data_IF_623768252492
#
_entry.id   IF_623768252492
#
_cell.length_a   1.000
_cell.length_b   1.000
_cell.length_c   1.000
_cell.angle_alpha   90.00
_cell.angle_beta   90.00
_cell.angle_gamma   90.00
#
_symmetry.space_group_name_H-M   'P 1'
#
loop_
_entity.id
_entity.type
_entity.pdbx_description
1 polymer ?
#
# COMPACT_ATOMS: atom_id res chain seq x y z
N UNK A 1 -8.98 28.66 12.63
CA UNK A 1 -8.03 28.63 11.39
C UNK A 1 -7.04 27.33 11.18
N UNK A 2 -6.51 27.30 12.78
CA UNK A 2 -4.92 26.61 12.23
C UNK A 2 -5.19 25.41 12.53
N UNK A 3 -6.29 24.70 13.24
CA UNK A 3 -6.69 23.20 13.64
C UNK A 3 -7.14 23.04 12.09
N UNK A 4 -7.91 23.94 11.27
CA UNK A 4 -8.20 23.30 10.16
C UNK A 4 -7.43 22.73 9.17
N UNK A 5 -6.20 23.36 9.11
CA UNK A 5 -4.26 23.72 8.16
C UNK A 5 -3.82 22.55 8.64
N UNK A 6 -3.70 22.00 10.07
CA UNK A 6 -3.40 21.06 10.71
C UNK A 6 -3.86 19.80 10.46
N UNK A 7 -5.30 19.52 9.91
CA UNK A 7 -6.12 18.57 9.96
C UNK A 7 -5.91 18.16 8.30
N UNK A 8 -5.69 19.52 7.46
CA UNK A 8 -5.52 19.03 6.36
C UNK A 8 -4.39 18.42 5.95
N UNK A 9 -3.37 19.19 6.41
CA UNK A 9 -1.96 18.86 6.18
C UNK A 9 -1.39 17.41 6.71
N UNK A 10 -2.44 17.26 8.01
CA UNK A 10 -1.67 16.04 8.62
C UNK A 10 -2.56 14.55 8.17
N UNK A 11 -3.57 14.73 7.94
CA UNK A 11 -4.74 13.83 7.68
C UNK A 11 -5.49 13.58 6.46
N UNK A 12 -5.08 14.29 5.32
CA UNK A 12 -5.89 13.91 4.12
C UNK A 12 -4.57 13.61 3.00
N UNK A 13 -4.88 12.17 3.00
CA UNK A 13 -4.11 10.99 1.91
C UNK A 13 -5.17 10.43 0.95
N UNK A 14 -4.87 10.15 -0.16
CA UNK A 14 -5.89 9.42 -1.14
C UNK A 14 -4.98 7.94 -0.90
N UNK A 15 -4.10 7.69 -0.93
CA UNK A 15 -3.35 6.34 -0.86
C UNK A 15 -3.04 6.16 0.36
N UNK A 16 -2.89 6.92 1.56
CA UNK A 16 -2.54 6.49 2.87
C UNK A 16 -1.25 5.86 2.97
N UNK A 17 -0.41 6.37 2.18
CA UNK A 17 1.06 5.15 1.99
C UNK A 17 1.91 5.66 3.21
N UNK A 18 2.52 4.91 4.11
CA UNK A 18 3.20 6.00 4.86
C UNK A 18 5.00 6.19 4.63
N UNK A 19 4.59 7.47 5.36
CA UNK A 19 6.04 7.86 4.52
C UNK A 19 6.23 8.15 3.78
N UNK A 20 5.32 8.81 2.18
CA UNK A 20 5.16 8.77 1.19
C UNK A 20 6.23 10.23 0.96
N UNK A 21 6.75 10.18 -0.28
CA UNK A 21 8.27 10.94 -0.84
C UNK A 21 7.00 11.83 -2.16
N UNK A 22 5.94 12.31 -1.98
CA UNK A 22 4.94 12.59 -2.66
C UNK A 22 5.05 13.98 -1.94
N UNK A 23 5.09 13.72 -0.83
CA UNK A 23 4.99 15.04 0.63
C UNK A 23 6.16 15.12 1.04
N UNK A 24 6.34 16.59 1.85
CA UNK A 24 7.88 16.37 2.17
C UNK A 24 8.33 15.36 3.50
N UNK A 25 9.56 15.42 3.85
CA UNK A 25 10.11 14.81 4.82
C UNK A 25 9.82 14.44 5.62
N UNK A 26 9.20 13.78 6.73
CA UNK A 26 8.97 14.04 8.06
C UNK A 26 9.04 15.01 9.16
N UNK A 27 10.72 15.13 8.69
CA UNK A 27 11.56 15.82 9.82
C UNK A 27 11.57 17.31 9.13
N UNK A 28 11.00 17.61 8.11
CA UNK A 28 10.71 18.56 7.85
C UNK A 28 9.70 19.39 7.67
N UNK A 29 8.46 18.63 8.12
CA UNK A 29 7.09 18.89 7.60
C UNK A 29 6.74 19.86 9.17
N UNK A 30 5.89 20.80 8.79
CA UNK A 30 5.63 21.71 9.83
C UNK A 30 4.29 21.07 10.88
N UNK A 31 3.79 19.68 10.53
CA UNK A 31 2.96 19.14 10.90
C UNK A 31 2.95 17.68 10.69
N UNK A 32 3.13 16.74 11.88
CA UNK A 32 3.34 15.61 11.86
C UNK A 32 2.11 14.93 11.17
N UNK A 33 2.33 14.18 10.00
CA UNK A 33 0.99 13.77 9.02
C UNK A 33 0.77 12.23 10.02
N UNK A 34 -0.47 11.87 10.26
CA UNK A 34 -0.77 10.30 10.50
C UNK A 34 -0.18 9.45 9.80
N UNK A 35 0.35 9.60 8.65
CA UNK A 35 0.92 8.74 8.36
C UNK A 35 2.66 8.64 7.77
N UNK A 36 3.37 9.31 9.37
CA UNK A 36 4.25 9.05 9.39
C UNK A 36 4.95 8.41 10.24
N UNK A 37 5.70 7.22 10.01
CA UNK A 37 6.01 6.24 10.87
C UNK A 37 7.73 5.74 11.09
N UNK A 38 8.39 6.18 12.20
CA UNK A 38 9.69 5.78 12.52
C UNK A 38 10.18 4.43 12.43
N UNK A 39 9.09 3.45 13.02
CA UNK A 39 9.48 2.06 12.83
C UNK A 39 9.56 1.40 11.39
N UNK A 40 10.54 1.83 10.62
CA UNK A 40 11.07 1.50 9.14
C UNK A 40 11.40 0.07 9.34
N UNK A 41 12.03 -0.39 10.26
CA UNK A 41 13.57 -1.61 10.61
C UNK A 41 12.37 -3.27 10.97
N UNK A 42 11.41 -3.20 11.37
CA UNK A 42 10.48 -3.93 12.28
C UNK A 42 9.62 -4.27 10.74
N UNK A 43 9.26 -2.90 9.77
CA UNK A 43 8.37 -3.42 8.87
C UNK A 43 9.15 -3.90 7.70
N UNK A 44 10.25 -3.85 7.73
CA UNK A 44 11.34 -4.03 6.61
C UNK A 44 11.67 -5.32 6.38
N UNK A 45 12.00 -6.30 8.16
CA UNK A 45 11.47 -7.14 8.15
C UNK A 45 10.46 -8.36 8.33
N UNK A 46 8.80 -7.90 8.11
CA UNK A 46 8.22 -8.86 8.33
C UNK A 46 7.60 -8.65 6.84
N UNK A 47 8.31 -7.49 5.87
CA UNK A 47 8.04 -7.51 4.50
C UNK A 47 8.75 -8.76 3.98
N UNK A 48 10.18 -8.82 4.44
CA UNK A 48 10.89 -9.55 3.61
C UNK A 48 10.92 -10.94 4.02
N UNK A 49 10.39 -11.36 5.29
CA UNK A 49 9.75 -12.87 5.54
C UNK A 49 8.40 -13.19 4.66
N UNK A 50 7.57 -12.04 4.64
CA UNK A 50 6.00 -12.09 3.88
C UNK A 50 6.74 -12.53 2.52
N UNK A 51 8.05 -11.77 1.90
CA UNK A 51 8.13 -11.82 0.27
C UNK A 51 8.84 -13.65 0.34
N UNK A 52 9.17 -14.05 1.21
CA UNK A 52 9.84 -15.36 1.32
C UNK A 52 8.93 -16.23 1.08
N UNK A 53 8.20 -16.31 1.43
CA UNK A 53 6.47 -17.09 1.87
C UNK A 53 5.58 -17.01 0.69
N UNK A 54 5.33 -15.92 0.50
CA UNK A 54 4.26 -15.65 -0.60
C UNK A 54 4.86 -15.82 -1.98
N UNK A 55 3.78 -16.78 -2.62
CA UNK A 55 3.90 -17.48 -4.09
C UNK A 55 3.04 -16.21 -4.87
N UNK A 56 3.55 -15.27 -5.17
CA UNK A 56 2.65 -14.37 -6.36
C UNK A 56 3.12 -14.72 -7.88
N UNK A 57 1.91 -15.44 -8.77
CA UNK A 57 1.95 -16.14 -10.11
C UNK A 57 2.81 -14.51 -11.14
N UNK A 58 3.98 -13.99 -10.80
CA UNK A 58 4.79 -13.01 -11.91
C UNK A 58 4.80 -13.28 -13.27
N UNK A 59 4.99 -15.29 -13.29
CA UNK A 59 4.75 -15.16 -15.09
C UNK A 59 4.11 -14.62 -15.77
N UNK A 60 2.25 -15.08 -15.17
CA UNK A 60 1.29 -14.89 -15.37
C UNK A 60 1.06 -13.02 -15.73
N UNK A 61 1.60 -12.59 -14.38
CA UNK A 61 1.12 -11.04 -14.82
C UNK A 61 2.17 -10.29 -15.66
N UNK A 62 3.23 -10.52 -16.02
CA UNK A 62 4.13 -10.00 -17.05
C UNK A 62 3.44 -10.79 -18.25
N UNK A 63 2.45 -12.13 -18.42
CA UNK A 63 1.85 -11.48 -19.83
C UNK A 63 0.47 -10.77 -20.39
N UNK A 64 0.48 -10.80 -19.09
CA UNK A 64 -1.04 -9.70 -19.03
C UNK A 64 -0.57 -8.11 -19.49
N UNK A 65 0.66 -8.07 -18.98
CA UNK A 65 1.19 -6.99 -19.12
C UNK A 65 1.37 -6.54 -20.64
N UNK A 66 1.50 -7.83 -20.97
CA UNK A 66 2.21 -8.18 -22.47
C UNK A 66 0.69 -7.89 -23.65
N UNK A 67 -0.08 -8.88 -22.94
CA UNK A 67 -1.24 -8.92 -24.30
C UNK A 67 -2.32 -8.45 -23.57
N UNK A 68 -2.00 -7.35 -22.91
CA UNK A 68 -3.54 -6.74 -22.39
C UNK A 68 -4.67 -7.57 -21.72
N UNK A 69 -4.60 -9.05 -21.62
CA UNK A 69 -5.45 -9.45 -21.50
C UNK A 69 -6.02 -9.80 -19.73
N UNK A 70 -6.83 -8.97 -19.30
CA UNK A 70 -7.05 -8.77 -17.74
C UNK A 70 -8.50 -9.77 -17.47
N UNK A 71 -8.72 -10.66 -18.56
CA UNK A 71 -9.77 -11.72 -18.42
C UNK A 71 -10.05 -12.60 -17.27
N UNK A 72 -11.01 -12.67 -16.06
CA UNK A 72 -11.08 -13.53 -15.22
C UNK A 72 -10.25 -13.22 -14.19
N UNK A 73 -9.69 -12.11 -13.77
CA UNK A 73 -9.33 -11.66 -12.25
C UNK A 73 -10.86 -11.70 -11.69
N UNK A 74 -11.77 -11.22 -11.82
CA UNK A 74 -13.28 -10.91 -10.79
C UNK A 74 -12.92 -11.53 -10.36
N UNK A 75 -13.24 -13.12 -10.68
CA UNK A 75 -14.08 -14.18 -9.99
C UNK A 75 -13.19 -14.67 -8.95
N UNK A 76 -11.70 -14.80 -8.76
CA UNK A 76 -10.52 -14.30 -7.69
C UNK A 76 -11.26 -13.73 -6.51
N UNK A 77 -12.01 -12.43 -6.75
CA UNK A 77 -11.96 -11.29 -5.67
C UNK A 77 -12.98 -11.48 -4.84
N UNK A 78 -14.45 -12.37 -4.98
CA UNK A 78 -15.46 -12.25 -4.45
C UNK A 78 -14.95 -13.29 -2.93
N UNK A 79 -13.34 -14.38 -2.72
CA UNK A 79 -13.37 -15.39 -1.81
C UNK A 79 -12.90 -15.03 -0.85
N UNK A 80 -12.17 -13.63 -0.37
CA UNK A 80 -11.60 -12.93 0.76
C UNK A 80 -11.91 -11.71 1.41
N UNK A 81 -13.56 -11.78 1.58
CA UNK A 81 -13.86 -10.91 2.80
C UNK A 81 -14.48 -11.88 4.05
N UNK A 82 -13.54 -11.76 4.90
CA UNK A 82 -13.59 -12.22 6.72
C UNK A 82 -11.95 -12.25 6.66
N UNK A 83 -11.54 -10.63 7.42
CA UNK A 83 -10.43 -10.97 8.31
C UNK A 83 -10.40 -9.34 9.05
N UNK A 84 -11.96 -8.97 9.66
CA UNK A 84 -11.34 -8.19 10.71
C UNK A 84 -10.33 -8.03 11.86
N UNK A 85 -9.92 -7.38 12.52
CA UNK A 85 -9.31 -7.01 13.19
C UNK A 85 -7.46 -7.69 12.82
N UNK A 86 -6.38 -6.37 13.06
CA UNK A 86 -5.19 -5.79 13.44
C UNK A 86 -3.94 -6.04 12.12
N UNK A 87 -3.61 -5.07 12.01
CA UNK A 87 -2.35 -4.71 11.78
C UNK A 87 -1.28 -5.51 11.05
N UNK A 88 -2.08 -5.99 9.82
CA UNK A 88 -1.41 -7.15 9.00
C UNK A 88 -1.36 -6.92 7.55
N UNK A 89 -0.09 -6.34 7.57
CA UNK A 89 0.65 -5.87 5.86
C UNK A 89 -0.71 -6.28 5.01
N UNK A 90 -1.48 -5.44 4.40
CA UNK A 90 -2.69 -5.83 3.50
C UNK A 90 -1.89 -6.19 1.63
N UNK A 91 -2.31 -7.41 1.97
CA UNK A 91 -1.61 -8.56 0.96
C UNK A 91 -1.58 -7.56 -0.49
N UNK A 92 -0.78 -6.94 -0.51
CA UNK A 92 -0.35 -6.13 -1.63
C UNK A 92 -0.89 -6.84 -2.90
N UNK A 93 -1.98 -7.06 -3.83
CA UNK A 93 -2.03 -7.65 -4.70
C UNK A 93 -1.59 -7.06 -5.74
N UNK A 94 -0.93 -7.76 -6.68
CA UNK A 94 -0.38 -6.75 -8.04
C UNK A 94 -1.12 -5.93 -8.83
N UNK A 95 -1.03 -4.75 -8.88
CA UNK A 95 -1.53 -4.14 -9.46
C UNK A 95 -2.58 -4.51 -11.21
N UNK A 96 -3.84 -4.11 -11.15
CA UNK A 96 -4.04 -4.20 -12.31
C UNK A 96 -3.78 -3.31 -13.62
N UNK A 97 -3.81 -3.53 -14.30
CA UNK A 97 -3.24 -3.24 -15.59
C UNK A 97 -1.59 -2.25 -15.60
N UNK A 98 -1.50 -1.00 -16.03
CA UNK A 98 -0.52 -0.19 -16.47
C UNK A 98 -0.56 0.72 -15.32
N UNK A 99 -1.18 1.14 -14.50
CA UNK A 99 -1.00 1.96 -13.34
C UNK A 99 -1.43 1.03 -11.75
N UNK A 100 -0.90 1.92 -10.77
CA UNK A 100 -0.35 1.13 -9.75
C UNK A 100 -1.59 2.00 -8.46
#
# INVERSE_FOLDING_TARGET
MEELSQALASSFSVSQDLNSTAAPHPRLSQYKSKYSSLEQSERRRRLLELQKSKRLDYVNHARRLAEDDWTGMESEEENKKDDEEMDIDTVKKLPKRYAN
#
